data_IF_855772584147
#
_entry.id   IF_855772584147
#
_cell.length_a   1.000
_cell.length_b   1.000
_cell.length_c   1.000
_cell.angle_alpha   90.00
_cell.angle_beta   90.00
_cell.angle_gamma   90.00
#
_symmetry.space_group_name_H-M   'P 1'
#
loop_
_entity.id
_entity.type
_entity.pdbx_description
1 polymer ?
#
# COMPACT_ATOMS: atom_id res chain seq x y z
N UNK A 1 7.17 -3.17 14.52
CA UNK A 1 5.61 -2.77 13.91
C UNK A 1 5.41 -3.91 13.20
N UNK A 2 4.19 -4.31 12.85
CA UNK A 2 3.52 -5.21 11.70
C UNK A 2 2.97 -4.48 10.66
N UNK A 3 3.17 -5.17 9.63
CA UNK A 3 2.68 -5.00 8.02
C UNK A 3 1.64 -6.64 7.71
N UNK A 4 0.72 -5.91 7.67
CA UNK A 4 -0.26 -7.58 6.81
C UNK A 4 -1.04 -7.00 6.21
N UNK A 5 -1.19 -8.13 5.19
CA UNK A 5 -1.48 -7.82 4.15
C UNK A 5 -3.13 -8.40 3.83
N UNK A 6 -3.77 -7.69 4.05
CA UNK A 6 -5.39 -8.08 4.57
C UNK A 6 -6.29 -8.48 3.12
N UNK A 7 -6.01 -7.76 2.07
CA UNK A 7 -6.06 -8.39 0.59
C UNK A 7 -5.27 -8.16 -0.84
N UNK A 8 -5.45 -9.06 -1.39
CA UNK A 8 -4.37 -9.12 -2.08
C UNK A 8 -5.34 -10.26 -3.52
N UNK A 9 -4.50 -10.06 -4.69
CA UNK A 9 -4.79 -10.92 -5.78
C UNK A 9 -4.87 -12.51 -5.64
N UNK A 10 -3.60 -12.46 -4.21
CA UNK A 10 -3.25 -14.03 -4.19
C UNK A 10 -3.34 -13.79 -2.47
N UNK A 11 -3.54 -15.34 -2.42
CA UNK A 11 -3.67 -15.52 -0.48
C UNK A 11 -2.34 -16.85 -0.26
N UNK A 12 -2.06 -16.44 0.79
CA UNK A 12 -0.77 -17.42 1.24
C UNK A 12 -1.78 -18.57 1.98
N UNK A 13 -2.89 -18.68 2.67
CA UNK A 13 -3.65 -19.36 3.16
C UNK A 13 -5.37 -19.64 2.68
N UNK A 14 -5.36 -21.05 2.06
CA UNK A 14 -6.83 -21.67 1.72
C UNK A 14 -7.98 -20.85 2.10
N UNK A 15 -7.95 -20.60 3.78
CA UNK A 15 -9.23 -20.33 4.18
C UNK A 15 -9.38 -18.94 4.04
N UNK A 16 -8.55 -17.88 3.30
CA UNK A 16 -8.69 -16.48 3.50
C UNK A 16 -8.77 -16.40 1.79
N UNK A 17 -9.51 -15.29 1.61
CA UNK A 17 -10.31 -14.99 0.21
C UNK A 17 -9.26 -13.97 -0.40
N UNK A 18 -8.67 -14.01 -1.49
CA UNK A 18 -8.23 -13.38 -2.57
C UNK A 18 -9.14 -12.78 -3.56
N UNK A 19 -9.02 -11.35 -3.96
CA UNK A 19 -9.52 -10.67 -5.10
C UNK A 19 -8.78 -9.87 -5.72
N UNK A 20 -8.95 -9.15 -6.43
CA UNK A 20 -8.16 -7.84 -7.30
C UNK A 20 -8.30 -6.87 -6.65
N UNK A 21 -7.41 -6.41 -6.03
CA UNK A 21 -6.99 -5.43 -5.16
C UNK A 21 -6.00 -5.19 -4.14
N UNK A 22 -5.91 -4.17 -3.22
CA UNK A 22 -5.01 -4.60 -2.54
C UNK A 22 -5.62 -3.78 -1.43
N UNK A 23 -5.16 -3.92 0.06
CA UNK A 23 -5.07 -3.31 1.69
C UNK A 23 -3.86 -3.93 2.54
N UNK A 24 -3.64 -3.34 3.14
CA UNK A 24 -2.11 -3.47 4.13
C UNK A 24 -2.72 -2.90 5.58
N UNK A 25 -2.76 -3.81 6.58
CA UNK A 25 -2.39 -3.20 7.98
C UNK A 25 -1.44 -2.64 8.56
N UNK A 26 -0.87 -1.74 8.66
CA UNK A 26 0.45 -1.23 9.21
C UNK A 26 0.18 -0.94 11.28
N UNK A 27 1.07 -1.18 11.49
CA UNK A 27 0.63 -1.86 13.02
C UNK A 27 -0.58 -1.90 13.21
N UNK A 28 -1.15 -1.64 14.51
CA UNK A 28 -2.95 -2.46 14.67
C UNK A 28 -4.01 -1.37 14.55
N UNK A 29 -3.60 -0.52 13.42
CA UNK A 29 -4.95 0.34 13.21
C UNK A 29 -4.95 1.60 12.31
N UNK A 30 -3.47 1.16 11.55
CA UNK A 30 -3.62 2.54 10.10
C UNK A 30 -4.11 1.21 9.15
N UNK A 31 -4.59 1.41 8.21
CA UNK A 31 -4.90 0.88 7.12
C UNK A 31 -4.57 1.35 5.71
N UNK A 32 -4.04 0.97 5.12
CA UNK A 32 -3.61 1.33 3.53
C UNK A 32 -4.06 0.62 2.69
N UNK A 33 -4.97 1.55 2.14
CA UNK A 33 -5.72 1.20 0.89
C UNK A 33 -7.29 -0.11 1.75
N UNK A 34 -8.17 -0.35 0.61
CA UNK A 34 -9.74 -1.05 1.44
C UNK A 34 -9.83 -2.07 0.61
N UNK A 35 -9.04 -2.67 -0.42
CA UNK A 35 -9.42 -3.45 -1.43
C UNK A 35 -10.52 -3.13 -2.28
N UNK A 36 -10.98 -4.16 -3.41
CA UNK A 36 -11.89 -4.21 -4.12
C UNK A 36 -13.32 -4.04 -3.41
N UNK A 37 -13.92 -4.97 -2.58
CA UNK A 37 -14.66 -5.04 -1.96
C UNK A 37 -14.91 -5.26 -0.27
N UNK A 38 -16.05 -5.14 0.18
CA UNK A 38 -15.53 -4.55 2.12
C UNK A 38 -16.12 -6.16 2.25
N UNK A 39 -16.79 -6.66 1.61
CA UNK A 39 -17.19 -8.58 2.60
C UNK A 39 -15.71 -9.45 2.04
N UNK A 40 -15.15 -8.74 1.27
CA UNK A 40 -13.70 -9.85 1.36
C UNK A 40 -12.81 -9.25 2.55
N UNK A 41 -12.94 -7.68 2.06
CA UNK A 41 -11.97 -7.42 3.37
C UNK A 41 -12.09 -7.59 5.04
N UNK A 42 -13.48 -6.96 5.09
CA UNK A 42 -13.59 -7.71 6.52
C UNK A 42 -13.78 -9.15 7.07
N UNK A 43 -14.15 -10.06 5.89
CA UNK A 43 -14.09 -11.20 6.23
C UNK A 43 -12.68 -12.18 6.35
N UNK A 44 -11.63 -11.26 5.92
CA UNK A 44 -9.99 -11.20 5.72
C UNK A 44 -9.59 -10.93 7.08
N UNK A 45 -9.91 -9.55 7.63
CA UNK A 45 -10.07 -9.12 8.81
C UNK A 45 -10.48 -9.92 9.63
N UNK A 46 -11.27 -10.83 10.10
CA UNK A 46 -12.06 -11.36 10.59
C UNK A 46 -11.16 -12.86 10.79
N UNK A 47 -10.82 -13.17 10.13
CA UNK A 47 -10.05 -14.51 9.65
C UNK A 47 -8.77 -14.29 10.68
N UNK A 48 -8.25 -13.06 10.57
CA UNK A 48 -6.60 -13.08 10.39
C UNK A 48 -6.85 -12.12 11.92
N UNK A 49 -8.01 -12.11 12.84
CA UNK A 49 -8.11 -11.78 14.27
C UNK A 49 -7.72 -9.92 14.30
N UNK A 50 -7.87 -9.49 13.15
CA UNK A 50 -7.73 -8.17 12.99
C UNK A 50 -9.62 -7.56 13.09
N UNK A 51 -9.46 -6.63 14.38
CA UNK A 51 -10.82 -5.90 14.60
C UNK A 51 -10.59 -4.74 14.18
N UNK A 52 -11.84 -4.48 12.97
CA UNK A 52 -12.25 -3.28 12.06
C UNK A 52 -12.61 -1.96 13.28
N UNK A 53 -12.74 -2.22 14.58
CA UNK A 53 -13.08 -1.09 15.48
C UNK A 53 -11.76 -0.51 15.49
N UNK A 54 -10.72 -0.89 15.73
CA UNK A 54 -9.19 -0.43 16.22
C UNK A 54 -9.00 0.26 14.46
N UNK A 55 -9.66 0.30 13.77
CA UNK A 55 -8.81 1.01 12.77
C UNK A 55 -9.17 2.67 12.67
N UNK A 56 -8.45 3.41 13.29
CA UNK A 56 -8.23 4.84 13.57
C UNK A 56 -7.94 5.52 12.28
N UNK A 57 -7.16 5.30 11.29
CA UNK A 57 -6.72 5.67 10.28
C UNK A 57 -6.63 5.34 9.09
N UNK A 58 -7.14 5.65 7.71
CA UNK A 58 -7.39 5.03 6.74
C UNK A 58 -6.53 5.63 5.70
N UNK A 59 -5.73 5.26 4.39
CA UNK A 59 -5.02 6.35 3.81
C UNK A 59 -5.05 5.26 2.64
N UNK A 60 -5.29 6.32 1.46
CA UNK A 60 -6.06 5.70 0.49
C UNK A 60 -4.70 6.44 -0.84
N UNK A 61 -4.64 5.15 -1.74
CA UNK A 61 -3.11 5.40 -2.51
C UNK A 61 -3.88 6.70 -3.82
N UNK A 62 -4.89 6.22 -4.40
CA UNK A 62 -5.37 6.46 -5.46
C UNK A 62 -6.81 5.55 -5.57
N UNK A 63 -7.68 6.96 -6.43
CA UNK A 63 -9.35 6.92 -6.84
C UNK A 63 -9.82 5.38 -7.80
N UNK A 64 -9.14 4.46 -7.75
CA UNK A 64 -9.12 3.47 -8.23
C UNK A 64 -10.05 2.44 -7.11
N UNK A 65 -11.27 1.50 -7.87
CA UNK A 65 -12.23 0.83 -6.57
C UNK A 65 -11.64 -0.21 -6.81
N UNK A 66 -10.66 -1.20 -6.60
CA UNK A 66 -10.41 -1.58 -6.06
C UNK A 66 -8.76 -1.61 -5.04
N UNK A 67 -9.32 -0.22 -4.73
CA UNK A 67 -7.83 0.16 -3.48
C UNK A 67 -9.00 0.90 -2.81
N UNK A 68 -10.21 1.59 -2.94
CA UNK A 68 -11.50 2.19 -2.43
C UNK A 68 -12.96 1.41 -2.00
N UNK A 69 -13.09 0.36 -2.94
CA UNK A 69 -14.16 -0.51 -2.87
C UNK A 69 -14.50 -0.60 -1.37
N UNK A 70 -13.56 -1.19 -0.43
CA UNK A 70 -13.74 -1.50 0.93
C UNK A 70 -14.14 -0.60 1.92
N UNK A 71 -14.09 0.50 1.64
CA UNK A 71 -14.20 1.58 2.73
C UNK A 71 -15.81 1.82 2.99
N UNK A 72 -16.44 1.56 2.19
CA UNK A 72 -18.13 1.86 2.24
C UNK A 72 -18.82 0.96 3.73
N UNK A 73 -17.79 -0.50 3.40
CA UNK A 73 -18.31 -1.52 4.31
C UNK A 73 -17.48 -1.51 5.34
N UNK A 74 -16.08 -0.88 5.71
CA UNK A 74 -15.31 -0.55 6.97
C UNK A 74 -16.27 0.64 7.65
N UNK A 75 -16.51 1.69 7.18
CA UNK A 75 -17.63 2.71 7.81
C UNK A 75 -18.85 2.40 8.29
N UNK A 76 -18.91 1.36 7.49
CA UNK A 76 -20.48 0.64 7.52
C UNK A 76 -20.38 -0.28 9.08
N UNK A 77 -19.49 -0.78 9.72
CA UNK A 77 -19.49 -1.14 11.18
C UNK A 77 -19.21 -0.35 12.10
N UNK A 78 -19.37 0.66 11.56
CA UNK A 78 -19.80 2.36 13.23
C UNK A 78 -18.24 2.96 13.23
N UNK A 79 -17.15 2.27 12.82
CA UNK A 79 -15.84 2.75 13.06
C UNK A 79 -16.01 4.30 12.14
N UNK A 80 -14.86 5.40 12.90
CA UNK A 80 -15.12 6.67 12.19
C UNK A 80 -13.32 6.96 12.21
N UNK A 81 -12.90 6.46 11.50
CA UNK A 81 -11.38 6.79 11.07
C UNK A 81 -10.91 8.17 10.29
N UNK A 82 -10.08 8.73 10.84
CA UNK A 82 -9.55 9.83 9.93
C UNK A 82 -8.56 9.16 8.41
N UNK A 83 -9.53 9.45 7.48
CA UNK A 83 -9.40 8.78 6.13
C UNK A 83 -8.13 9.86 5.50
N UNK A 84 -7.29 9.79 4.80
CA UNK A 84 -6.09 10.54 4.17
C UNK A 84 -6.48 10.30 2.13
N UNK A 85 -6.63 11.20 1.53
CA UNK A 85 -7.05 10.92 0.23
C UNK A 85 -5.95 11.72 -0.53
N UNK A 86 -5.37 11.76 -1.75
CA UNK A 86 -4.84 12.69 -2.98
C UNK A 86 -6.06 13.66 -3.17
N UNK A 87 -5.49 14.64 -2.88
CA UNK A 87 -6.18 16.20 -3.09
C UNK A 87 -7.23 15.64 -4.36
N UNK A 88 -6.59 15.44 -5.37
CA UNK A 88 -7.07 14.96 -6.63
C UNK A 88 -8.44 13.88 -6.54
N UNK A 89 -8.74 13.34 -5.20
CA UNK A 89 -9.58 12.36 -5.47
C UNK A 89 -11.03 13.08 -5.95
N UNK A 90 -11.80 12.70 -6.58
CA UNK A 90 -13.24 12.95 -7.01
C UNK A 90 -13.93 13.44 -6.05
N UNK A 91 -14.63 15.18 -6.87
CA UNK A 91 -15.29 15.89 -5.25
C UNK A 91 -16.34 15.03 -4.68
N UNK A 92 -17.31 14.08 -5.67
CA UNK A 92 -18.05 13.34 -4.99
C UNK A 92 -17.92 12.06 -3.97
N UNK A 93 -16.54 11.70 -4.07
CA UNK A 93 -15.91 10.51 -3.27
C UNK A 93 -16.09 11.33 -1.59
N UNK A 94 -14.98 12.75 -1.91
CA UNK A 94 -14.63 13.40 -0.54
C UNK A 94 -15.85 14.14 -0.18
N UNK A 95 -17.02 14.24 -0.45
CA UNK A 95 -17.95 14.91 -0.23
C UNK A 95 -18.88 13.62 0.67
N UNK A 96 -19.33 12.70 0.03
CA UNK A 96 -19.21 11.08 0.70
C UNK A 96 -18.57 10.41 1.76
N UNK A 97 -17.61 10.79 1.61
CA UNK A 97 -16.96 9.99 2.92
C UNK A 97 -16.66 11.55 4.32
N UNK A 98 -17.08 12.65 3.68
CA UNK A 98 -16.82 13.47 4.99
C UNK A 98 -17.95 14.09 5.58
N UNK A 99 -19.46 13.45 4.74
CA UNK A 99 -20.24 12.72 5.74
C UNK A 99 -20.71 11.67 6.49
N UNK A 100 -19.52 11.45 6.56
CA UNK A 100 -19.64 9.85 7.60
C UNK A 100 -18.63 9.81 8.75
N UNK A 101 -17.52 10.46 7.97
CA UNK A 101 -15.76 10.64 8.71
C UNK A 101 -15.12 11.83 8.45
N UNK A 102 -14.21 12.12 9.30
CA UNK A 102 -12.98 12.98 9.38
C UNK A 102 -12.22 12.78 7.72
N UNK A 103 -12.48 13.54 6.73
CA UNK A 103 -11.74 13.34 5.39
C UNK A 103 -10.30 14.60 5.74
N UNK A 104 -8.93 14.20 5.19
CA UNK A 104 -7.91 15.13 5.16
C UNK A 104 -7.66 15.02 3.65
N UNK A 105 -7.59 16.13 3.00
CA UNK A 105 -6.77 15.77 1.66
C UNK A 105 -5.29 16.17 1.43
N UNK A 106 -4.66 15.30 0.98
CA UNK A 106 -3.13 15.79 0.94
C UNK A 106 -2.71 15.68 -0.25
N UNK A 107 -1.81 17.27 -0.52
CA UNK A 107 -1.05 17.23 -1.49
C UNK A 107 0.34 17.76 -1.48
N UNK A 108 0.81 18.08 -0.71
CA UNK A 108 2.00 17.99 -0.45
C UNK A 108 2.40 16.70 0.78
N UNK A 109 4.00 16.20 1.03
CA UNK A 109 4.12 14.99 2.01
C UNK A 109 3.91 15.13 3.23
N UNK A 110 2.75 14.51 3.90
CA UNK A 110 2.44 14.61 5.31
C UNK A 110 3.33 13.98 6.15
N UNK A 111 3.36 14.22 7.76
CA UNK A 111 3.53 12.88 8.69
C UNK A 111 2.06 13.05 9.34
N UNK A 112 1.61 11.92 9.36
CA UNK A 112 -0.05 11.46 9.67
C UNK A 112 0.36 11.20 10.97
N UNK A 113 1.84 10.38 11.63
CA UNK A 113 1.59 10.55 12.73
C UNK A 113 3.56 9.83 13.25
N UNK A 114 4.54 9.86 14.15
CA UNK A 114 5.50 9.53 14.37
C UNK A 114 5.75 8.91 13.58
N UNK A 115 6.87 9.04 12.37
CA UNK A 115 7.57 7.95 11.73
C UNK A 115 6.94 7.20 10.51
N UNK A 116 5.34 7.35 10.74
CA UNK A 116 4.69 7.25 9.55
C UNK A 116 4.46 8.35 8.67
N UNK A 117 4.59 8.89 7.29
CA UNK A 117 4.26 9.70 6.43
C UNK A 117 3.27 9.40 5.04
N UNK A 118 2.83 10.15 4.53
CA UNK A 118 2.69 10.11 3.38
C UNK A 118 3.59 10.84 2.24
N UNK A 119 3.61 10.26 0.90
CA UNK A 119 4.56 11.42 0.15
C UNK A 119 3.44 12.74 -0.61
N UNK A 120 2.60 12.16 -0.26
CA UNK A 120 1.92 13.45 -0.73
C UNK A 120 1.53 13.22 -2.59
N UNK A 121 0.96 13.87 -3.08
CA UNK A 121 0.82 13.33 -4.70
C UNK A 121 1.75 13.42 -5.64
N UNK A 122 1.89 12.11 -5.86
CA UNK A 122 3.27 12.04 -7.12
C UNK A 122 2.70 11.62 -8.30
N UNK A 123 3.45 12.62 -9.50
CA UNK A 123 2.27 12.10 -11.00
C UNK A 123 1.86 12.85 -11.17
N UNK A 124 1.35 13.05 -12.58
CA UNK A 124 0.31 13.82 -13.57
C UNK A 124 -0.88 12.60 -13.95
N UNK A 125 -1.84 13.44 -14.19
CA UNK A 125 -2.83 12.84 -14.22
C UNK A 125 -3.59 12.07 -12.91
N UNK A 126 -3.20 10.70 -13.17
CA UNK A 126 -3.94 9.57 -12.02
C UNK A 126 -2.94 10.03 -10.46
N UNK A 127 -3.01 11.01 -10.43
CA UNK A 127 -1.88 11.00 -8.90
C UNK A 127 -1.90 10.26 -7.81
N UNK A 128 -1.29 9.77 -7.22
CA UNK A 128 -1.09 8.57 -6.38
C UNK A 128 0.03 8.79 -4.86
N UNK A 129 -0.67 8.60 -3.80
CA UNK A 129 -0.16 8.59 -3.07
C UNK A 129 0.66 7.44 -2.28
N UNK A 130 1.77 7.28 -1.66
CA UNK A 130 2.35 6.30 -0.73
C UNK A 130 2.44 6.63 0.38
N UNK A 131 2.83 5.59 1.07
CA UNK A 131 3.06 5.51 2.75
C UNK A 131 4.81 5.32 2.99
N UNK A 132 5.63 6.00 3.44
CA UNK A 132 6.59 5.81 3.90
C UNK A 132 7.15 5.85 5.80
N UNK A 133 7.26 4.66 6.07
CA UNK A 133 8.03 4.21 6.98
C UNK A 133 9.05 3.98 7.61
N UNK A 134 9.29 4.86 8.75
CA UNK A 134 10.68 5.00 10.14
C UNK A 134 10.57 3.58 10.30
N UNK A 135 11.99 3.04 10.23
CA UNK A 135 12.11 2.13 11.06
C UNK A 135 13.43 1.87 11.88
N UNK A 136 13.81 0.69 12.38
CA UNK A 136 15.52 0.88 12.05
C UNK A 136 16.10 0.22 11.86
N UNK A 137 15.51 -0.50 10.80
CA UNK A 137 16.23 -1.04 9.91
C UNK A 137 15.74 -0.42 8.34
N UNK A 138 15.50 1.01 8.22
CA UNK A 138 15.86 1.71 7.27
C UNK A 138 13.98 2.27 6.88
N UNK A 139 13.72 2.65 5.71
CA UNK A 139 12.61 2.97 5.60
C UNK A 139 11.84 2.05 4.87
N UNK A 140 10.51 2.11 5.21
CA UNK A 140 9.53 1.12 4.45
C UNK A 140 8.31 1.83 3.51
N UNK A 141 9.00 1.68 2.39
CA UNK A 141 7.80 2.08 1.27
C UNK A 141 6.70 1.10 0.57
N UNK A 142 5.29 1.90 1.16
CA UNK A 142 4.18 0.88 0.51
C UNK A 142 3.27 1.98 -0.16
N UNK A 143 3.59 0.73 -1.38
CA UNK A 143 2.71 1.96 -2.49
C UNK A 143 1.32 0.85 -2.95
N UNK A 144 -0.03 1.89 -3.78
CA UNK A 144 -0.92 0.86 -3.93
C UNK A 144 -1.44 0.67 -5.38
N UNK A 145 -0.92 1.31 -6.75
CA UNK A 145 -0.60 0.74 -7.98
C UNK A 145 0.97 0.88 -8.32
N UNK A 146 1.24 2.25 -7.74
CA UNK A 146 2.44 3.00 -8.15
C UNK A 146 2.39 3.57 -9.74
N UNK A 147 0.89 4.00 -9.91
CA UNK A 147 0.62 4.49 -11.56
C UNK A 147 1.91 5.29 -12.22
N UNK A 148 2.50 6.48 -11.05
CA UNK A 148 3.41 7.40 -11.71
C UNK A 148 4.82 6.62 -11.90
N UNK A 149 4.69 5.35 -11.88
CA UNK A 149 6.10 4.76 -11.73
C UNK A 149 6.95 4.82 -10.49
N UNK A 150 7.22 2.98 -10.18
CA UNK A 150 7.08 2.38 -8.72
C UNK A 150 9.00 3.01 -8.31
N UNK A 151 9.60 3.56 -9.67
CA UNK A 151 11.05 3.96 -9.15
C UNK A 151 10.90 5.41 -8.33
N UNK A 152 9.85 6.56 -9.12
CA UNK A 152 9.46 7.71 -8.65
C UNK A 152 8.92 7.56 -7.35
N UNK A 153 7.80 6.53 -7.37
CA UNK A 153 7.05 6.43 -5.62
C UNK A 153 8.90 6.55 -4.53
N UNK A 154 9.40 5.70 -4.72
CA UNK A 154 10.52 5.58 -3.94
C UNK A 154 11.45 6.53 -4.15
N UNK A 155 11.48 7.34 -5.03
CA UNK A 155 12.39 8.66 -4.69
C UNK A 155 11.48 9.68 -4.09
N UNK A 156 10.76 9.92 -4.01
CA UNK A 156 10.04 10.98 -3.28
C UNK A 156 9.76 10.27 -1.72
N UNK A 157 9.35 9.22 -1.59
CA UNK A 157 9.36 9.06 -0.15
C UNK A 157 11.02 8.88 0.59
N UNK A 158 12.46 8.82 -0.31
CA UNK A 158 13.40 8.99 0.34
C UNK A 158 13.53 10.26 0.40
N UNK A 159 13.21 11.11 0.07
CA UNK A 159 13.22 13.14 0.57
C UNK A 159 12.50 13.67 1.83
N UNK A 160 11.35 12.29 1.96
CA UNK A 160 10.65 12.57 3.17
C UNK A 160 11.30 11.81 4.36
N UNK A 161 11.55 10.58 4.45
CA UNK A 161 12.06 9.77 5.72
C UNK A 161 13.18 9.63 5.84
N UNK A 162 13.78 9.19 7.00
CA UNK A 162 15.63 9.27 6.86
C UNK A 162 15.95 7.85 6.61
N UNK A 163 17.31 7.65 6.41
CA UNK A 163 18.04 6.10 6.26
C UNK A 163 17.61 5.72 4.51
N UNK A 164 18.04 4.57 4.51
CA UNK A 164 18.03 3.67 3.18
C UNK A 164 16.92 3.14 3.05
N UNK A 165 16.25 2.61 1.72
CA UNK A 165 15.17 2.18 1.69
C UNK A 165 15.23 0.54 2.04
N UNK A 166 14.53 0.14 3.30
CA UNK A 166 14.65 -1.14 3.86
C UNK A 166 14.00 -2.32 2.97
N UNK A 167 12.87 -1.82 2.60
CA UNK A 167 11.58 -2.26 2.04
C UNK A 167 10.47 -1.96 1.14
N UNK A 168 10.43 -1.89 -0.38
CA UNK A 168 9.10 -1.45 -1.33
C UNK A 168 8.42 -2.60 -1.09
N UNK A 169 7.30 -2.32 -0.64
CA UNK A 169 6.26 -3.06 -0.45
C UNK A 169 4.94 -2.74 -1.39
N UNK A 170 3.96 -3.41 -1.91
CA UNK A 170 2.60 -3.01 -3.07
C UNK A 170 2.72 -3.03 -4.40
N UNK A 171 1.44 -3.07 -5.02
CA UNK A 171 1.91 -3.04 -6.38
C UNK A 171 2.79 -2.01 -7.66
N UNK A 172 3.36 -2.59 -7.96
CA UNK A 172 4.31 -2.04 -8.82
C UNK A 172 4.22 -1.15 -10.42
N UNK A 173 2.59 -2.03 -10.72
CA UNK A 173 1.82 -1.19 -12.12
C UNK A 173 2.74 -2.21 -13.35
N UNK A 174 3.38 -3.30 -13.10
CA UNK A 174 4.27 -3.75 -14.17
C UNK A 174 3.78 -4.90 -14.93
N UNK A 175 2.43 -5.23 -15.08
CA UNK A 175 1.53 -6.13 -15.72
C UNK A 175 1.59 -5.94 -16.98
N UNK A 176 2.08 -6.90 -18.01
CA UNK A 176 2.34 -6.92 -19.22
C UNK A 176 3.81 -6.31 -19.88
N UNK A 177 4.28 -5.76 -19.21
CA UNK A 177 5.56 -5.15 -18.97
C UNK A 177 6.55 -5.88 -19.44
N UNK A 178 7.89 -5.70 -20.45
CA UNK A 178 8.54 -6.27 -20.74
C UNK A 178 9.66 -6.36 -19.81
N UNK A 179 10.45 -8.18 -19.61
CA UNK A 179 11.09 -8.58 -18.59
C UNK A 179 12.57 -7.34 -19.06
N UNK A 180 13.16 -6.49 -19.78
CA UNK A 180 14.03 -5.80 -20.03
C UNK A 180 14.12 -4.57 -19.61
N UNK A 181 12.38 -4.11 -19.28
CA UNK A 181 11.73 -2.71 -18.71
C UNK A 181 12.09 -3.10 -17.11
N UNK A 182 11.83 -4.22 -16.67
CA UNK A 182 11.83 -4.85 -14.86
C UNK A 182 13.17 -4.69 -14.98
N UNK A 183 13.69 -5.27 -15.47
CA UNK A 183 14.88 -5.41 -14.87
C UNK A 183 15.85 -3.97 -14.63
N UNK A 184 15.76 -2.90 -15.55
CA UNK A 184 15.88 -1.28 -15.65
C UNK A 184 15.43 -1.37 -14.12
N UNK A 185 14.30 -1.32 -14.33
CA UNK A 185 13.83 -0.64 -12.42
C UNK A 185 14.35 -1.39 -11.19
N UNK A 186 14.58 -2.96 -11.69
CA UNK A 186 15.50 -3.19 -10.05
C UNK A 186 17.05 -2.93 -10.40
N UNK A 187 17.88 -2.27 -11.50
CA UNK A 187 18.77 -1.79 -11.60
C UNK A 187 18.51 -0.26 -10.76
N UNK A 188 17.42 0.58 -11.13
CA UNK A 188 16.92 1.53 -10.47
C UNK A 188 16.81 1.73 -8.78
N UNK A 189 16.11 0.25 -8.59
CA UNK A 189 16.07 0.22 -7.11
C UNK A 189 16.98 0.14 -6.26
N UNK A 190 18.02 -1.08 -7.26
CA UNK A 190 19.88 -0.78 -6.56
C UNK A 190 20.10 0.51 -6.24
N UNK A 191 20.16 1.51 -7.12
CA UNK A 191 20.99 2.72 -7.13
C UNK A 191 20.31 3.35 -5.87
N UNK A 192 19.51 2.99 -5.85
CA UNK A 192 18.12 4.10 -4.80
C UNK A 192 19.03 3.07 -3.28
N UNK A 193 19.27 2.00 -2.94
CA UNK A 193 19.46 1.44 -2.08
C UNK A 193 18.79 0.54 -1.49
N UNK A 194 17.56 -0.08 -2.38
CA UNK A 194 16.23 -0.67 -1.93
C UNK A 194 16.80 -2.21 -1.68
N UNK A 195 16.70 -2.36 -0.50
CA UNK A 195 17.23 -3.58 0.47
C UNK A 195 16.04 -4.96 0.01
N UNK A 196 15.47 -4.78 0.31
CA UNK A 196 14.69 -6.05 0.15
C UNK A 196 12.78 -5.39 -1.11
N UNK A 197 12.56 -6.30 -1.57
CA UNK A 197 11.17 -5.80 -2.10
C UNK A 197 10.08 -6.98 -2.04
N UNK A 198 8.87 -6.98 -1.77
CA UNK A 198 7.33 -7.47 -1.57
C UNK A 198 6.58 -7.26 -2.77
N UNK A 199 6.82 -7.38 -4.09
CA UNK A 199 5.68 -6.80 -5.17
C UNK A 199 4.44 -7.64 -5.00
N UNK A 200 3.35 -6.81 -5.55
CA UNK A 200 2.01 -7.73 -5.36
C UNK A 200 0.83 -7.02 -6.05
N UNK A 201 -0.10 -7.92 -6.26
CA UNK A 201 -1.23 -6.69 -6.82
C UNK A 201 -1.03 -6.50 -8.53
N UNK A 202 -1.11 -5.56 -8.58
CA UNK A 202 -0.84 -5.08 -10.43
C UNK A 202 0.30 -5.13 -10.90
N UNK A 203 1.46 -5.83 -10.01
CA UNK A 203 2.69 -5.86 -10.97
C UNK A 203 2.67 -7.16 -11.52
N UNK A 204 1.74 -8.06 -11.75
CA UNK A 204 1.49 -9.13 -12.83
C UNK A 204 3.02 -9.88 -12.47
N UNK A 205 2.15 -11.17 -13.05
CA UNK A 205 2.75 -12.98 -12.52
C UNK A 205 4.65 -12.51 -12.62
N UNK A 206 4.34 -12.20 -14.00
CA UNK A 206 5.94 -12.26 -14.83
C UNK A 206 7.44 -11.64 -13.83
N UNK A 207 6.44 -10.32 -13.76
CA UNK A 207 7.32 -9.01 -13.11
C UNK A 207 7.55 -9.98 -11.68
N UNK A 208 6.78 -10.37 -11.31
CA UNK A 208 7.37 -10.75 -9.43
C UNK A 208 8.18 -11.82 -9.65
N UNK A 209 7.86 -12.75 -10.74
CA UNK A 209 9.03 -13.59 -10.78
C UNK A 209 10.79 -13.29 -11.31
N UNK A 210 10.92 -11.94 -12.10
CA UNK A 210 12.03 -11.53 -12.31
C UNK A 210 12.34 -11.02 -11.29
N UNK A 211 11.54 -10.25 -10.37
CA UNK A 211 11.98 -9.73 -8.80
C UNK A 211 12.47 -10.93 -7.99
N UNK A 212 11.61 -11.85 -7.81
CA UNK A 212 12.18 -13.07 -7.50
C UNK A 212 13.85 -13.84 -7.12
N UNK A 213 14.20 -13.89 -8.99
CA UNK A 213 15.25 -13.96 -9.45
C UNK A 213 16.11 -13.27 -9.04
N UNK A 214 16.21 -12.54 -8.87
CA UNK A 214 17.22 -11.02 -9.47
C UNK A 214 17.33 -10.71 -7.93
N UNK A 215 16.41 -10.69 -6.65
CA UNK A 215 16.44 -10.31 -5.24
C UNK A 215 16.70 -11.42 -3.60
N UNK A 216 16.24 -12.62 -4.76
CA UNK A 216 16.56 -14.21 -3.96
C UNK A 216 16.38 -14.01 -2.75
N UNK A 217 16.87 -14.29 -1.62
CA UNK A 217 16.77 -14.20 -0.19
C UNK A 217 15.70 -13.05 0.29
N UNK A 218 16.31 -11.52 -0.55
CA UNK A 218 15.34 -10.45 -0.04
C UNK A 218 14.21 -10.16 -0.98
N UNK A 219 13.34 -11.07 -1.45
CA UNK A 219 11.97 -11.07 -1.66
C UNK A 219 11.52 -11.45 -1.12
N UNK A 220 10.38 -10.95 -0.68
CA UNK A 220 9.32 -11.55 0.09
C UNK A 220 8.23 -11.78 -0.69
N UNK A 221 7.42 -13.24 -0.54
CA UNK A 221 6.44 -13.26 -1.25
C UNK A 221 4.83 -12.67 -0.65
N UNK A 222 4.23 -12.12 -1.36
CA UNK A 222 3.07 -11.48 -0.78
C UNK A 222 2.07 -11.92 -1.01
N UNK A 223 0.68 -12.11 -0.15
CA UNK A 223 -0.56 -12.75 -0.56
C UNK A 223 -1.25 -12.54 0.68
N UNK A 224 -2.54 -12.38 0.88
CA UNK A 224 -3.67 -12.04 2.09
C UNK A 224 -2.93 -13.25 3.09
N UNK A 225 -3.34 -12.52 4.31
CA UNK A 225 -2.14 -13.39 5.04
C UNK A 225 -0.81 -12.99 5.47
N UNK A 226 -0.27 -12.54 4.50
CA UNK A 226 1.33 -12.27 5.07
C UNK A 226 0.99 -11.51 6.18
N UNK A 227 2.17 -11.63 7.12
CA UNK A 227 2.71 -10.68 7.99
C UNK A 227 4.07 -10.52 8.14
N UNK A 228 4.70 -9.54 8.23
CA UNK A 228 5.80 -8.95 8.22
C UNK A 228 6.49 -8.26 9.71
N UNK A 229 7.40 -8.90 10.34
CA UNK A 229 7.75 -7.81 11.70
C UNK A 229 8.49 -6.88 10.78
N UNK A 230 8.62 -5.21 11.43
CA UNK A 230 9.01 -4.69 10.82
C UNK A 230 9.54 -3.95 12.34
N UNK A 231 10.64 -3.73 12.67
CA UNK A 231 10.85 -3.09 14.05
C UNK A 231 10.75 -1.54 13.61
N UNK A 232 10.27 -1.01 14.73
CA UNK A 232 9.66 0.52 14.65
C UNK A 232 10.98 1.20 14.68
#
# INVERSE_FOLDING_TARGET
>A
MKLATVYDNRSLYPHLASRWGFACLVGDDLLFDTGGDGHTLLSNMAKMGIDPSRIGTVVLSHAHGDHTGGLGSLLGTGVRPTVYVPRSFPSRFKADVRSLTRLVEVHEPLEIRPGIHTTGEVGRGLAEQALAVETEKGLVVITGCAHPGVVEMVRHARQIGEGEVYLVLGGFHLGGVSGRRVERIIADFRRLGVQKVAPCHCTGDRAIEIFAEEYGEDFIRVGVGMVLDVEP
#
